data_IF_706519176943
#
_entry.id   IF_706519176943
#
_cell.length_a   1.000
_cell.length_b   1.000
_cell.length_c   1.000
_cell.angle_alpha   90.00
_cell.angle_beta   90.00
_cell.angle_gamma   90.00
#
_symmetry.space_group_name_H-M   'P 1'
#
loop_
_entity.id
_entity.type
_entity.pdbx_description
1 polymer ?
#
# COMPACT_ATOMS: atom_id res chain seq x y z
N UNK A 1 16.64 -12.43 7.94
CA UNK A 1 16.14 -13.09 6.33
C UNK A 1 14.57 -12.67 6.11
N UNK A 2 15.24 -13.05 4.36
CA UNK A 2 13.61 -13.04 4.08
C UNK A 2 12.72 -14.16 4.41
N UNK A 3 12.84 -15.19 4.56
CA UNK A 3 11.96 -16.52 4.84
C UNK A 3 11.13 -16.01 5.83
N UNK A 4 11.84 -15.34 6.93
CA UNK A 4 11.50 -15.16 8.37
C UNK A 4 10.70 -13.95 8.36
N UNK A 5 10.88 -12.61 7.49
CA UNK A 5 10.29 -11.78 7.14
C UNK A 5 8.75 -12.56 6.68
N UNK A 6 8.67 -13.36 5.85
CA UNK A 6 7.47 -13.62 4.95
C UNK A 6 6.89 -14.44 5.74
N UNK A 7 7.46 -15.09 6.53
CA UNK A 7 6.74 -16.37 8.41
C UNK A 7 5.56 -15.06 8.60
N UNK A 8 6.67 -14.07 9.18
CA UNK A 8 5.95 -13.18 10.22
C UNK A 8 4.63 -12.34 9.53
N UNK A 9 5.13 -11.94 8.34
CA UNK A 9 3.71 -11.44 7.42
C UNK A 9 3.06 -12.02 7.16
N UNK A 10 2.51 -13.41 7.22
CA UNK A 10 1.97 -14.65 6.80
C UNK A 10 0.70 -14.42 8.15
N UNK A 11 1.96 -15.02 9.06
CA UNK A 11 0.55 -14.71 10.63
C UNK A 11 0.35 -13.40 11.08
N UNK A 12 0.33 -12.28 10.44
CA UNK A 12 -0.24 -11.17 10.74
C UNK A 12 -1.40 -11.27 9.92
N UNK A 13 -1.56 -11.48 8.46
CA UNK A 13 -2.61 -12.04 8.26
C UNK A 13 -2.39 -11.09 6.29
N UNK A 14 -1.02 -11.08 6.01
CA UNK A 14 -0.67 -10.50 4.73
C UNK A 14 -0.29 -11.69 3.81
N UNK A 15 -0.71 -11.29 2.95
CA UNK A 15 -0.56 -12.23 1.22
C UNK A 15 0.22 -11.26 0.64
N UNK A 16 1.19 -12.25 0.18
CA UNK A 16 2.56 -12.13 -0.89
C UNK A 16 2.48 -12.63 -2.49
N UNK A 17 2.49 -11.55 -2.95
CA UNK A 17 2.07 -11.86 -4.42
C UNK A 17 3.46 -11.12 -5.39
N UNK A 18 3.67 -11.96 -6.07
CA UNK A 18 4.42 -11.40 -7.48
C UNK A 18 4.13 -10.27 -7.97
N UNK A 19 4.31 -9.00 -8.73
CA UNK A 19 3.80 -8.19 -9.51
C UNK A 19 2.45 -8.24 -10.31
N UNK A 20 1.38 -7.57 -9.83
CA UNK A 20 -0.27 -7.96 -10.48
C UNK A 20 0.06 -6.39 -11.29
N UNK A 21 -1.19 -6.90 -12.73
CA UNK A 21 -0.78 -6.28 -13.68
C UNK A 21 -1.14 -5.18 -13.20
N UNK A 22 -2.20 -5.07 -12.65
CA UNK A 22 -2.89 -3.25 -11.95
C UNK A 22 -1.64 -2.38 -11.86
N UNK A 23 -0.41 -2.87 -11.01
CA UNK A 23 0.73 -2.08 -11.09
C UNK A 23 1.31 -1.34 -11.90
N UNK A 24 1.67 -0.24 -11.57
CA UNK A 24 2.19 0.70 -12.55
C UNK A 24 3.12 1.42 -12.05
N UNK A 25 3.86 1.36 -10.94
CA UNK A 25 5.15 1.16 -10.63
C UNK A 25 6.20 0.45 -11.27
N UNK A 26 7.09 1.10 -12.20
CA UNK A 26 7.93 0.34 -12.70
C UNK A 26 8.86 0.23 -12.35
N UNK A 27 9.90 -0.75 -12.16
CA UNK A 27 11.44 -0.65 -11.45
C UNK A 27 11.34 -2.29 -11.73
N UNK A 28 13.29 -2.31 -11.92
CA UNK A 28 14.06 -3.82 -12.28
C UNK A 28 14.63 -3.94 -10.94
N UNK A 29 14.25 -3.62 -9.60
CA UNK A 29 15.00 -3.68 -8.24
C UNK A 29 14.09 -4.97 -7.94
N UNK A 30 14.16 -6.35 -7.93
CA UNK A 30 13.86 -7.07 -7.28
C UNK A 30 13.52 -7.49 -5.70
N UNK A 31 13.97 -6.90 -5.00
CA UNK A 31 13.62 -6.51 -3.32
C UNK A 31 12.16 -5.70 -3.24
N UNK A 32 11.59 -5.33 -4.75
CA UNK A 32 10.19 -4.71 -4.21
C UNK A 32 9.39 -5.46 -4.67
N UNK A 33 8.43 -5.94 -3.60
CA UNK A 33 7.24 -6.83 -3.49
C UNK A 33 5.90 -6.57 -3.20
N UNK A 34 5.07 -6.92 -3.74
CA UNK A 34 3.48 -6.93 -3.35
C UNK A 34 3.45 -7.58 -2.41
N UNK A 35 2.28 -6.73 -1.07
CA UNK A 35 1.70 -7.49 0.06
C UNK A 35 0.23 -7.07 -0.39
N UNK A 36 -0.43 -7.87 0.46
CA UNK A 36 -1.82 -7.63 0.57
C UNK A 36 -2.37 -7.92 2.18
N UNK A 37 -2.80 -6.86 2.19
CA UNK A 37 -3.82 -7.31 3.62
C UNK A 37 -5.23 -6.88 3.40
N UNK A 38 -6.24 -7.76 4.08
CA UNK A 38 -7.45 -7.25 4.25
C UNK A 38 -8.18 -6.01 4.42
N UNK A 39 -8.93 -5.46 3.93
CA UNK A 39 -8.98 -3.49 3.40
C UNK A 39 -10.48 -3.75 4.77
N UNK A 40 -10.14 -3.14 5.42
CA UNK A 40 -10.88 -3.18 6.36
C UNK A 40 -11.68 -1.33 6.71
N UNK A 41 -10.91 -0.50 5.94
CA UNK A 41 -11.16 0.73 5.95
C UNK A 41 -12.45 1.23 5.35
N UNK A 42 -13.01 2.78 4.73
CA UNK A 42 -13.98 2.55 4.58
C UNK A 42 -13.49 3.31 3.11
N UNK A 43 -12.35 3.13 2.64
CA UNK A 43 -11.66 3.63 0.76
C UNK A 43 -11.91 2.16 0.43
N UNK A 44 -13.10 1.72 -0.27
CA UNK A 44 -12.40 1.08 -1.12
C UNK A 44 -12.25 0.82 -2.98
N UNK A 45 -11.60 1.88 -3.14
CA UNK A 45 -11.37 2.20 -5.05
C UNK A 45 -10.37 3.05 -4.77
N UNK A 46 -9.48 3.04 -4.87
CA UNK A 46 -8.04 4.12 -4.94
C UNK A 46 -6.95 3.25 -5.37
N UNK A 47 -6.44 3.76 -6.22
CA UNK A 47 -5.24 3.57 -6.57
C UNK A 47 -3.94 4.94 -6.47
N UNK A 48 -2.77 4.60 -6.22
CA UNK A 48 -2.28 5.51 -5.62
C UNK A 48 -0.36 5.32 -5.88
N UNK A 49 0.19 6.21 -6.99
CA UNK A 49 1.69 5.48 -7.45
C UNK A 49 2.61 6.32 -7.03
N UNK A 50 4.03 5.99 -6.70
CA UNK A 50 4.78 7.01 -6.63
C UNK A 50 5.41 7.88 -7.74
N UNK A 51 5.42 9.25 -7.65
CA UNK A 51 5.60 9.77 -8.58
C UNK A 51 6.08 11.05 -7.82
N UNK A 52 7.31 11.82 -8.12
CA UNK A 52 8.04 12.84 -8.02
C UNK A 52 8.03 13.39 -6.42
N UNK A 53 8.24 12.58 -5.81
CA UNK A 53 8.62 12.32 -4.26
C UNK A 53 7.60 11.76 -3.22
N UNK A 54 6.35 11.89 -4.24
CA UNK A 54 4.99 11.15 -3.50
C UNK A 54 4.23 10.36 -4.31
N UNK A 55 2.92 9.85 -3.01
CA UNK A 55 2.18 8.79 -3.56
C UNK A 55 0.75 10.07 -4.83
N UNK A 56 0.70 9.50 -5.68
CA UNK A 56 -0.16 10.74 -6.49
C UNK A 56 -1.25 10.05 -6.84
N UNK A 57 -2.38 10.45 -6.77
CA UNK A 57 -3.50 9.01 -7.43
C UNK A 57 -3.52 8.94 -8.80
N UNK A 58 -3.35 7.67 -9.26
CA UNK A 58 -3.62 6.89 -10.43
C UNK A 58 -4.99 7.15 -10.80
N UNK A 59 -5.93 6.45 -10.39
CA UNK A 59 -7.23 6.05 -10.69
C UNK A 59 -8.38 5.81 -8.62
N UNK A 60 -9.32 5.95 -9.26
CA UNK A 60 -10.41 6.76 -10.33
C UNK A 60 -10.11 8.07 -9.95
N UNK A 61 -10.31 8.50 -10.97
CA UNK A 61 -10.02 10.18 -11.34
C UNK A 61 -11.13 10.81 -10.19
N UNK A 62 -12.52 10.37 -10.79
CA UNK A 62 -13.64 10.34 -9.95
C UNK A 62 -13.67 11.32 -8.57
N UNK A 63 -12.62 10.48 -7.73
CA UNK A 63 -11.94 10.72 -6.18
C UNK A 63 -12.25 12.05 -6.34
N UNK A 64 -11.11 12.36 -7.11
CA UNK A 64 -11.44 13.74 -6.54
C UNK A 64 -12.24 15.28 -6.63
N UNK A 65 -13.40 14.51 -6.45
CA UNK A 65 -14.16 15.52 -6.99
C UNK A 65 -15.46 15.15 -5.31
N UNK A 66 -14.60 13.60 -4.37
CA UNK A 66 -15.27 13.34 -3.19
C UNK A 66 -15.15 14.46 -2.03
N UNK A 67 -16.44 14.77 -1.25
CA UNK A 67 -16.36 15.19 -0.48
C UNK A 67 -15.17 15.33 0.62
N UNK A 68 -14.73 13.88 0.46
CA UNK A 68 -13.79 13.59 1.67
C UNK A 68 -12.17 13.26 0.97
N UNK A 69 -12.07 14.36 -0.30
CA UNK A 69 -11.20 14.24 -0.73
C UNK A 69 -9.37 14.45 -0.47
N UNK A 70 -9.78 15.61 0.08
CA UNK A 70 -8.69 16.33 0.74
C UNK A 70 -8.09 15.85 2.51
N UNK A 71 -9.17 15.23 2.94
CA UNK A 71 -9.16 14.15 4.29
C UNK A 71 -8.12 12.69 3.57
N UNK A 72 -8.66 12.42 2.66
CA UNK A 72 -8.22 11.04 1.74
C UNK A 72 -6.76 11.24 1.61
N UNK A 73 -6.31 12.60 0.96
CA UNK A 73 -5.02 12.91 0.39
C UNK A 73 -4.36 13.32 1.70
N UNK A 74 -4.48 13.75 2.96
CA UNK A 74 -4.01 13.97 4.16
C UNK A 74 -3.33 12.75 4.73
N UNK A 75 -4.36 11.61 4.53
CA UNK A 75 -4.03 9.94 5.45
C UNK A 75 -2.89 9.88 4.23
N UNK A 76 -2.98 9.71 2.82
CA UNK A 76 -2.28 8.85 1.90
C UNK A 76 -0.98 9.58 2.37
N UNK A 77 -0.89 10.96 2.63
CA UNK A 77 0.79 11.31 2.25
C UNK A 77 1.09 10.83 3.83
N UNK A 78 0.47 10.64 4.99
CA UNK A 78 1.00 9.95 6.48
C UNK A 78 1.31 8.57 6.57
N UNK A 79 1.38 8.35 5.28
CA UNK A 79 1.56 6.30 4.56
C UNK A 79 3.49 6.48 5.01
N UNK A 80 3.53 5.68 5.56
CA UNK A 80 5.30 5.08 5.58
C UNK A 80 5.81 5.68 3.54
N UNK A 81 6.37 6.06 3.89
CA UNK A 81 7.54 6.33 2.59
C UNK A 81 8.13 5.73 2.04
N UNK A 82 8.06 4.13 2.26
CA UNK A 82 8.57 3.10 2.14
C UNK A 82 7.85 2.31 0.76
N UNK A 83 6.73 2.88 0.89
CA UNK A 83 5.22 2.71 0.14
C UNK A 83 5.59 3.55 -1.38
N UNK A 84 5.65 2.39 -2.38
CA UNK A 84 5.69 2.66 -3.89
C UNK A 84 4.73 2.80 -4.34
N UNK A 85 4.00 1.96 -4.19
CA UNK A 85 2.49 2.02 -4.98
C UNK A 85 0.75 1.37 -3.91
N UNK A 86 0.30 1.40 -3.91
CA UNK A 86 -0.98 1.38 -2.75
C UNK A 86 -1.98 1.31 -3.90
N UNK A 87 -2.79 -0.10 -3.48
CA UNK A 87 -3.87 -0.33 -4.18
C UNK A 87 -5.23 -0.23 -3.34
N UNK A 88 -6.44 0.38 -3.16
CA UNK A 88 -7.51 -0.26 -2.26
C UNK A 88 -8.41 -0.89 -3.28
N UNK A 89 -8.94 -1.99 -2.81
CA UNK A 89 -10.21 -2.45 -3.65
C UNK A 89 -11.40 -2.84 -2.13
N UNK A 90 -12.48 -3.45 -3.05
CA UNK A 90 -13.22 -3.69 -2.01
C UNK A 90 -12.57 -5.10 -0.66
N UNK A 91 -12.14 -5.72 -0.80
CA UNK A 91 -11.83 -6.87 0.15
C UNK A 91 -10.13 -6.35 0.86
N UNK A 92 -9.59 -5.80 -0.27
CA UNK A 92 -7.77 -5.96 0.22
C UNK A 92 -7.31 -4.52 -0.25
N UNK A 93 -6.29 -4.67 0.50
CA UNK A 93 -5.34 -3.21 0.30
C UNK A 93 -3.79 -3.52 0.49
N UNK A 94 -3.30 -3.51 -0.70
CA UNK A 94 -2.35 -4.45 -1.93
C UNK A 94 -1.18 -2.80 -2.35
N UNK A 95 0.34 -3.24 -1.57
CA UNK A 95 1.11 -2.15 -1.70
C UNK A 95 2.21 -2.81 -2.19
N UNK A 96 3.11 -1.84 -2.70
CA UNK A 96 4.28 -2.38 -3.48
C UNK A 96 5.28 -1.60 -2.42
N UNK A 97 6.46 -2.33 -1.99
CA UNK A 97 7.72 -1.88 -0.94
C UNK A 97 8.61 -2.75 -0.94
N UNK A 98 9.96 -1.98 -0.25
CA UNK A 98 11.31 -2.91 -0.22
C UNK A 98 11.52 -4.04 0.92
N UNK A 99 11.45 -5.08 0.85
CA UNK A 99 11.27 -5.84 1.70
C UNK A 99 12.45 -6.19 1.90
N UNK A 100 13.50 -5.51 1.71
CA UNK A 100 14.91 -5.52 2.54
C UNK A 100 15.26 -4.69 3.68
N UNK A 101 14.05 -3.93 4.04
CA UNK A 101 13.62 -2.87 5.06
C UNK A 101 13.26 -3.59 6.40
N UNK A 102 12.52 -4.73 5.80
CA UNK A 102 12.54 -5.81 7.13
C UNK A 102 11.46 -5.71 7.95
N UNK A 103 10.98 -6.64 9.12
CA UNK A 103 9.56 -6.38 9.65
C UNK A 103 9.17 -5.53 10.59
N UNK A 104 10.50 -4.43 10.71
CA UNK A 104 10.11 -3.12 11.58
C UNK A 104 9.41 -2.36 10.44
N UNK A 105 9.69 -2.37 9.52
CA UNK A 105 8.98 -1.16 8.59
C UNK A 105 7.95 -1.62 7.94
N UNK A 106 7.67 -3.43 7.83
CA UNK A 106 6.23 -3.89 8.29
C UNK A 106 5.42 -3.37 8.50
N UNK A 107 6.30 -3.20 10.30
CA UNK A 107 5.35 -3.09 11.28
C UNK A 107 4.44 -1.78 11.52
N UNK A 108 5.13 -1.12 10.81
CA UNK A 108 4.82 0.47 10.69
C UNK A 108 4.06 0.68 9.48
N UNK A 109 3.86 -0.07 8.42
CA UNK A 109 2.71 -0.24 7.33
C UNK A 109 1.62 -0.46 7.51
N UNK A 110 1.94 -2.16 8.42
CA UNK A 110 0.62 -2.69 8.86
C UNK A 110 -0.53 -1.52 10.18
N UNK A 111 0.29 -1.01 11.14
CA UNK A 111 -0.13 -0.06 12.10
C UNK A 111 -0.97 1.04 11.02
N UNK A 112 -0.24 1.84 10.44
CA UNK A 112 -1.07 2.79 9.67
C UNK A 112 -2.31 2.58 8.27
N UNK A 113 -1.85 1.27 8.39
CA UNK A 113 -3.39 0.57 6.98
C UNK A 113 -4.44 -0.33 8.28
N UNK A 114 -4.40 -0.52 9.15
CA UNK A 114 -5.22 -1.21 10.34
C UNK A 114 -6.13 0.39 10.71
N UNK A 115 -5.32 1.73 10.59
CA UNK A 115 -5.57 2.80 11.37
C UNK A 115 -6.41 3.76 10.99
N UNK A 116 -5.80 3.12 9.06
CA UNK A 116 -6.44 4.25 7.99
C UNK A 116 -8.19 4.02 7.91
N UNK A 117 -8.84 5.31 7.88
CA UNK A 117 -10.46 5.53 7.89
C UNK A 117 -10.43 7.18 7.33
N UNK A 118 -11.47 7.51 6.95
CA UNK A 118 -11.66 8.65 6.30
C UNK A 118 -13.49 9.18 6.99
#
# INVERSE_FOLDING_TARGET
>A
MLSDLRLKARKKGFQISSLTSKQKFVTKNIKFVCYSIKNISNLKNAHYVFKESSLTLYDPIKLKFDDNFEEIENKISNLPGSILEIIFNDSYISFLWNESLGISELEKIEKQLKNFSI
#
